data_IF_320254320350
#
_entry.id   IF_320254320350
#
_cell.length_a   1.000
_cell.length_b   1.000
_cell.length_c   1.000
_cell.angle_alpha   90.00
_cell.angle_beta   90.00
_cell.angle_gamma   90.00
#
_symmetry.space_group_name_H-M   'P 1'
#
loop_
_entity.id
_entity.type
_entity.pdbx_description
1 polymer ?
#
# COMPACT_ATOMS: atom_id res chain seq x y z
N UNK A 1 28.43 -47.69 -6.16
CA UNK A 1 29.33 -46.49 -5.66
C UNK A 1 28.41 -45.10 -5.53
N UNK A 2 27.81 -44.69 -4.68
CA UNK A 2 27.87 -43.39 -4.44
C UNK A 2 28.04 -42.28 -4.42
N UNK A 3 28.10 -41.61 -5.62
CA UNK A 3 28.49 -40.18 -5.47
C UNK A 3 27.72 -39.01 -4.80
N UNK A 4 28.40 -38.95 -3.11
CA UNK A 4 28.17 -37.88 -2.66
C UNK A 4 28.40 -36.68 -3.18
N UNK A 5 26.70 -36.29 -3.57
CA UNK A 5 26.92 -34.46 -4.33
C UNK A 5 27.13 -34.06 -2.95
N UNK A 6 28.20 -33.27 -2.75
CA UNK A 6 29.10 -32.12 -1.66
C UNK A 6 28.18 -31.34 -1.83
N UNK A 7 27.46 -30.20 -0.60
CA UNK A 7 26.72 -29.50 -0.94
C UNK A 7 27.69 -27.64 -1.42
N UNK A 8 28.96 -28.19 -0.94
CA UNK A 8 29.81 -27.32 -0.90
C UNK A 8 30.40 -26.10 -1.83
N UNK A 9 29.69 -26.02 -2.94
CA UNK A 9 30.57 -24.91 -4.07
C UNK A 9 29.11 -23.89 -4.54
N UNK A 10 28.53 -23.51 -3.39
CA UNK A 10 28.22 -21.97 -3.92
C UNK A 10 29.35 -20.75 -4.34
N UNK A 11 29.05 -20.48 -5.67
CA UNK A 11 30.51 -20.10 -6.28
C UNK A 11 29.72 -18.31 -5.46
N UNK A 12 31.24 -17.50 -5.10
CA UNK A 12 30.91 -16.09 -4.69
C UNK A 12 29.83 -15.38 -5.37
N UNK A 13 29.66 -15.50 -6.97
CA UNK A 13 28.28 -14.98 -7.54
C UNK A 13 26.56 -15.48 -6.72
N UNK A 14 27.01 -16.76 -6.68
CA UNK A 14 25.78 -17.30 -5.94
C UNK A 14 25.38 -16.83 -4.57
N UNK A 15 26.20 -16.64 -4.33
CA UNK A 15 26.34 -15.79 -2.39
C UNK A 15 25.77 -14.94 -2.67
N UNK A 16 26.22 -13.67 -3.91
CA UNK A 16 25.81 -12.03 -4.06
C UNK A 16 24.67 -11.80 -4.64
N UNK A 17 23.91 -12.70 -5.35
CA UNK A 17 22.40 -13.30 -5.81
C UNK A 17 21.75 -13.78 -4.83
N UNK A 18 22.26 -14.27 -3.96
CA UNK A 18 21.06 -14.95 -3.11
C UNK A 18 21.06 -13.66 -2.10
N UNK A 19 21.88 -13.18 -1.86
CA UNK A 19 21.90 -11.67 -0.61
C UNK A 19 21.12 -10.62 -1.75
N UNK A 20 21.10 -10.55 -3.16
CA UNK A 20 20.42 -9.23 -3.56
C UNK A 20 18.92 -9.87 -3.46
N UNK A 21 18.59 -11.22 -3.75
CA UNK A 21 17.24 -11.60 -3.49
C UNK A 21 16.48 -11.44 -2.35
N UNK A 22 17.57 -11.89 -1.27
CA UNK A 22 16.69 -11.66 0.03
C UNK A 22 16.75 -9.80 0.40
N UNK A 23 17.51 -9.37 -0.07
CA UNK A 23 17.63 -7.46 0.11
C UNK A 23 16.29 -7.09 -0.79
N UNK A 24 16.08 -7.37 -1.43
CA UNK A 24 14.85 -7.48 -2.66
C UNK A 24 13.31 -7.74 -1.89
N UNK A 25 13.44 -9.48 -1.08
CA UNK A 25 12.54 -9.73 -0.90
C UNK A 25 12.24 -8.93 0.60
N UNK A 26 13.11 -8.37 1.49
CA UNK A 26 12.21 -7.59 2.32
C UNK A 26 12.12 -6.38 2.40
N UNK A 27 12.76 -5.53 1.31
CA UNK A 27 11.77 -4.01 0.81
C UNK A 27 10.74 -4.03 0.01
N UNK A 28 10.02 -5.34 -0.64
CA UNK A 28 8.68 -5.41 -0.79
C UNK A 28 8.19 -6.19 0.37
N UNK A 29 8.30 -6.58 1.13
CA UNK A 29 7.63 -7.06 2.53
C UNK A 29 7.63 -5.38 3.25
N UNK A 30 8.38 -4.55 3.42
CA UNK A 30 8.20 -3.01 3.70
C UNK A 30 6.90 -2.22 2.89
N UNK A 31 6.90 -2.93 1.56
CA UNK A 31 5.78 -2.24 0.27
C UNK A 31 4.36 -2.56 0.79
N UNK A 32 4.62 -4.03 0.80
CA UNK A 32 3.28 -4.71 1.59
C UNK A 32 2.73 -3.95 2.25
N UNK A 33 3.49 -3.87 3.37
CA UNK A 33 3.17 -3.72 4.43
C UNK A 33 2.45 -2.41 4.99
N UNK A 34 3.39 -1.43 4.26
CA UNK A 34 2.73 0.13 3.62
C UNK A 34 1.50 0.25 2.96
N UNK A 35 1.44 -0.25 1.57
CA UNK A 35 0.26 -0.77 1.04
C UNK A 35 -0.98 -0.98 2.01
N UNK A 36 -1.05 -2.16 2.95
CA UNK A 36 -2.00 -2.90 3.67
C UNK A 36 -2.21 -1.81 4.36
N UNK A 37 -1.41 -1.37 5.26
CA UNK A 37 -1.66 0.19 6.72
C UNK A 37 -2.18 1.23 5.87
N UNK A 38 -1.73 1.93 4.97
CA UNK A 38 -1.47 3.07 4.95
C UNK A 38 -2.33 3.41 3.61
N UNK A 39 -2.54 2.37 2.09
CA UNK A 39 -3.02 3.31 0.98
C UNK A 39 -4.54 3.42 1.39
N UNK A 40 -5.18 2.88 2.14
CA UNK A 40 -6.51 3.35 2.21
C UNK A 40 -6.96 4.51 3.07
N UNK A 41 -6.02 4.91 4.05
CA UNK A 41 -6.44 6.03 4.79
C UNK A 41 -6.05 7.47 4.28
N UNK A 42 -4.52 6.91 3.29
CA UNK A 42 -3.65 7.94 2.32
C UNK A 42 -4.86 8.87 1.25
N UNK A 43 -5.56 7.31 0.57
CA UNK A 43 -6.87 7.44 -0.42
C UNK A 43 -7.83 8.34 0.49
N UNK A 44 -8.38 8.35 1.60
CA UNK A 44 -9.42 8.64 1.81
C UNK A 44 -8.88 10.20 2.69
N UNK A 45 -8.10 10.85 3.02
CA UNK A 45 -7.58 11.89 3.28
C UNK A 45 -7.01 12.37 2.03
N UNK A 46 -6.73 12.12 0.81
CA UNK A 46 -6.89 12.63 -0.90
C UNK A 46 -8.36 13.36 -1.08
N UNK A 47 -9.30 12.10 -1.01
CA UNK A 47 -10.75 11.90 -1.38
C UNK A 47 -11.43 12.69 -0.83
N UNK A 48 -11.00 13.25 0.96
CA UNK A 48 -11.70 13.82 1.83
C UNK A 48 -11.15 15.76 1.15
N UNK A 49 -10.11 16.05 0.79
CA UNK A 49 -9.40 17.12 0.13
C UNK A 49 -10.32 17.09 -1.40
N UNK A 50 -10.52 16.73 -2.31
CA UNK A 50 -10.96 16.55 -3.51
C UNK A 50 -12.51 16.65 -2.97
N UNK A 51 -13.44 16.19 -2.25
CA UNK A 51 -14.80 16.35 -2.16
C UNK A 51 -14.77 17.80 -1.80
N UNK A 52 -13.83 18.66 -0.98
CA UNK A 52 -14.13 19.81 -0.53
C UNK A 52 -14.43 21.25 -1.90
N UNK A 53 -13.44 20.51 -2.82
CA UNK A 53 -13.19 21.05 -3.66
C UNK A 53 -14.39 21.06 -5.32
N UNK A 54 -15.27 19.86 -5.16
CA UNK A 54 -16.20 20.15 -6.36
C UNK A 54 -17.73 20.70 -5.36
N UNK A 55 -18.45 21.34 -6.75
CA UNK A 55 -19.87 21.61 -5.89
C UNK A 55 -20.74 20.51 -5.27
N UNK A 56 -21.57 20.68 -4.52
CA UNK A 56 -22.62 19.67 -3.89
C UNK A 56 -22.92 18.45 -4.90
N UNK A 57 -23.63 19.30 -5.87
CA UNK A 57 -24.32 18.58 -7.48
C UNK A 57 -23.17 16.75 -7.75
N UNK A 58 -21.73 17.45 -7.35
CA UNK A 58 -20.93 16.38 -8.09
C UNK A 58 -20.13 15.46 -6.50
N UNK A 59 -20.45 16.47 -5.33
CA UNK A 59 -19.82 15.40 -4.70
C UNK A 59 -19.67 13.78 -4.23
N UNK A 60 -21.30 13.47 -4.95
CA UNK A 60 -21.38 11.76 -5.33
C UNK A 60 -20.74 11.29 -6.27
N UNK A 61 -19.90 11.58 -7.07
CA UNK A 61 -18.75 11.52 -8.38
C UNK A 61 -17.76 11.34 -7.04
N UNK A 62 -17.46 11.88 -5.96
CA UNK A 62 -16.20 11.87 -5.51
C UNK A 62 -16.37 11.00 -4.12
N UNK A 63 -17.40 10.75 -3.61
CA UNK A 63 -17.66 10.04 -2.41
C UNK A 63 -18.17 8.59 -3.15
N UNK A 64 -18.14 8.24 -4.41
CA UNK A 64 -18.31 7.24 -4.63
C UNK A 64 -16.56 6.25 -5.40
N UNK A 65 -15.27 7.00 -4.51
CA UNK A 65 -14.32 6.90 -4.84
C UNK A 65 -13.80 5.99 -3.65
N UNK A 66 -13.32 4.55 -3.78
CA UNK A 66 -12.61 4.07 -2.53
C UNK A 66 -11.31 3.45 -2.37
N UNK A 67 -10.59 4.05 -3.73
CA UNK A 67 -8.95 4.02 -3.63
C UNK A 67 -8.57 4.77 -4.77
N UNK A 68 -6.90 4.31 -4.92
CA UNK A 68 -6.27 5.39 -5.73
C UNK A 68 -7.10 5.13 -7.41
N UNK A 69 -7.66 3.79 -7.87
CA UNK A 69 -7.79 3.49 -8.80
C UNK A 69 -8.92 4.28 -9.24
N UNK A 70 -9.94 4.40 -8.00
CA UNK A 70 -11.31 5.00 -8.55
C UNK A 70 -10.74 7.07 -8.51
N UNK A 71 -9.36 7.57 -7.90
CA UNK A 71 -9.25 8.38 -8.04
C UNK A 71 -8.55 8.50 -9.40
N UNK A 72 -8.10 8.15 -9.76
CA UNK A 72 -7.33 8.11 -11.29
C UNK A 72 -8.58 7.67 -12.15
N UNK A 73 -9.70 7.18 -12.03
CA UNK A 73 -10.99 7.14 -12.98
C UNK A 73 -11.64 8.96 -12.83
N UNK A 74 -11.29 9.62 -11.38
CA UNK A 74 -12.07 10.86 -11.32
C UNK A 74 -11.76 11.25 -12.32
N UNK A 75 -10.08 11.90 -11.98
CA UNK A 75 -9.92 12.79 -12.67
C UNK A 75 -9.83 12.18 -14.75
N UNK A 76 -9.65 10.77 -14.88
CA UNK A 76 -9.87 10.68 -16.27
C UNK A 76 -11.27 11.08 -17.09
N UNK A 77 -12.32 10.82 -16.08
CA UNK A 77 -13.40 11.85 -16.71
C UNK A 77 -14.01 12.86 -16.39
N UNK A 78 -13.57 13.60 -15.58
CA UNK A 78 -13.93 15.15 -16.00
C UNK A 78 -12.78 16.28 -16.94
N UNK A 79 -12.51 15.44 -17.89
CA UNK A 79 -11.77 16.13 -19.14
C UNK A 79 -13.30 17.24 -19.59
N UNK A 80 -14.38 17.39 -19.34
CA UNK A 80 -15.57 17.47 -20.24
C UNK A 80 -16.14 19.14 -19.40
N UNK A 81 -15.09 19.43 -18.39
CA UNK A 81 -15.61 20.23 -17.58
C UNK A 81 -14.20 21.12 -17.19
N UNK A 82 -13.91 22.00 -17.41
CA UNK A 82 -12.50 22.34 -17.31
C UNK A 82 -11.94 22.96 -16.12
N UNK A 83 -13.28 23.73 -15.57
CA UNK A 83 -13.53 24.59 -14.26
C UNK A 83 -13.52 23.73 -13.51
N UNK A 84 -13.95 22.77 -13.58
CA UNK A 84 -14.16 21.27 -12.15
C UNK A 84 -12.75 20.76 -12.24
N UNK A 85 -12.16 20.25 -13.31
CA UNK A 85 -10.64 19.93 -13.27
C UNK A 85 -9.77 20.93 -12.88
N UNK A 86 -9.91 22.03 -12.97
CA UNK A 86 -8.83 22.79 -12.38
C UNK A 86 -8.78 22.79 -11.07
N UNK A 87 -10.52 22.89 -10.51
CA UNK A 87 -10.25 22.72 -8.89
C UNK A 87 -9.98 21.52 -8.32
N UNK A 88 -9.96 20.54 -8.98
CA UNK A 88 -10.01 18.82 -8.43
C UNK A 88 -7.91 19.26 -8.46
N UNK A 89 -7.42 19.35 -9.59
CA UNK A 89 -5.84 19.67 -9.72
C UNK A 89 -5.37 20.30 -8.85
N UNK A 90 -5.94 21.71 -8.25
CA UNK A 90 -5.39 22.71 -7.28
C UNK A 90 -5.73 22.22 -6.00
N UNK A 91 -6.77 21.37 -5.84
CA UNK A 91 -7.13 20.67 -4.07
C UNK A 91 -6.01 19.51 -4.01
N UNK A 92 -5.75 18.44 -5.01
CA UNK A 92 -4.71 17.60 -5.38
C UNK A 92 -3.16 18.03 -4.58
N UNK A 93 -2.81 18.82 -5.67
CA UNK A 93 -1.26 19.98 -5.51
C UNK A 93 -1.52 20.47 -4.15
N UNK A 94 -2.08 21.02 -3.46
CA UNK A 94 -2.12 21.56 -2.30
C UNK A 94 -2.53 20.18 -1.02
N UNK A 95 -2.99 19.20 -1.32
CA UNK A 95 -3.11 18.08 -0.43
C UNK A 95 -1.17 17.61 -0.88
N UNK A 96 -0.55 17.08 -1.79
CA UNK A 96 0.32 16.90 -2.12
C UNK A 96 1.54 17.65 -1.75
N UNK A 97 1.76 18.96 -1.95
CA UNK A 97 2.48 20.17 -1.21
C UNK A 97 2.38 19.56 0.14
N UNK A 98 1.08 19.74 0.86
CA UNK A 98 1.19 19.92 1.98
C UNK A 98 1.82 18.57 2.85
N UNK A 99 1.71 17.43 2.59
CA UNK A 99 2.33 16.29 2.80
C UNK A 99 3.71 15.77 1.70
N UNK A 100 4.36 16.82 1.10
CA UNK A 100 5.43 17.00 0.52
C UNK A 100 5.93 15.53 -0.46
N UNK A 101 4.34 14.72 -1.09
CA UNK A 101 4.21 14.40 -2.33
C UNK A 101 4.51 14.49 -3.97
N UNK A 102 5.05 13.96 -4.53
CA UNK A 102 4.38 14.22 -5.90
C UNK A 102 3.29 13.94 -6.66
N UNK A 103 3.01 15.10 -7.23
CA UNK A 103 1.62 15.10 -7.65
C UNK A 103 1.34 13.96 -8.79
N UNK A 104 0.29 13.43 -8.75
CA UNK A 104 -0.40 12.24 -10.01
C UNK A 104 0.56 11.07 -8.85
N UNK A 105 0.57 11.04 -7.99
CA UNK A 105 1.02 9.55 -7.29
C UNK A 105 0.39 8.50 -7.24
N UNK A 106 -0.92 8.64 -7.48
CA UNK A 106 -2.18 7.56 -7.37
C UNK A 106 -2.48 6.80 -8.99
N UNK A 107 -1.73 7.20 -9.89
CA UNK A 107 -1.75 6.86 -11.39
C UNK A 107 -1.00 6.21 -11.53
N UNK A 108 -0.27 5.81 -10.40
CA UNK A 108 1.20 4.39 -10.32
C UNK A 108 0.51 3.09 -9.33
N UNK A 109 -0.98 3.35 -9.13
CA UNK A 109 -1.83 2.16 -8.25
C UNK A 109 -1.59 0.83 -8.70
N UNK A 110 -1.88 1.18 -10.21
CA UNK A 110 -1.49 -0.46 -11.20
C UNK A 110 0.04 -1.20 -10.54
N UNK A 111 1.06 -0.42 -10.54
CA UNK A 111 2.66 -0.51 -10.53
C UNK A 111 2.79 -0.90 -8.78
N UNK A 112 2.30 -0.32 -8.15
CA UNK A 112 2.23 -1.05 -6.95
C UNK A 112 1.50 -2.13 -6.40
N UNK A 113 0.19 -2.63 -7.16
CA UNK A 113 -0.13 -4.09 -6.99
C UNK A 113 0.54 -4.68 -7.63
N UNK A 114 1.15 -5.05 -8.67
CA UNK A 114 1.72 -5.73 -9.48
C UNK A 114 3.09 -6.31 -8.20
N UNK A 115 3.31 -5.17 -7.36
CA UNK A 115 4.80 -5.15 -6.70
C UNK A 115 4.36 -6.12 -5.62
N UNK A 116 2.99 -6.25 -5.40
CA UNK A 116 2.45 -6.44 -4.21
C UNK A 116 1.67 -8.24 -4.20
N UNK A 117 1.95 -8.57 -5.64
CA UNK A 117 0.69 -9.87 -6.59
C UNK A 117 1.73 -11.11 -5.01
N UNK A 118 0.52 -11.95 -5.29
CA UNK A 118 0.66 -13.42 -4.48
C UNK A 118 1.95 -13.07 -3.07
N UNK A 119 1.28 -12.23 -1.86
CA UNK A 119 2.37 -12.30 -0.76
C UNK A 119 1.07 -12.10 0.10
N UNK A 120 1.76 -12.30 1.56
CA UNK A 120 0.87 -13.07 2.80
C UNK A 120 0.17 -11.57 3.28
N UNK A 121 -0.65 -11.72 3.09
CA UNK A 121 -1.74 -10.33 3.85
C UNK A 121 -1.20 -9.90 5.27
N UNK A 122 -0.40 -10.24 5.77
CA UNK A 122 0.21 -9.78 7.36
C UNK A 122 1.00 -9.49 7.58
N UNK A 123 2.18 -8.76 7.37
CA UNK A 123 3.50 -8.52 8.48
C UNK A 123 3.27 -7.78 9.68
N UNK A 124 3.87 -8.52 10.23
CA UNK A 124 3.76 -7.88 11.82
C UNK A 124 5.01 -6.37 11.88
N UNK A 125 5.35 -5.64 11.33
CA UNK A 125 6.08 -4.82 10.49
C UNK A 125 5.16 -3.23 11.15
N UNK A 126 6.26 -2.32 11.88
CA UNK A 126 5.72 -1.20 12.37
C UNK A 126 5.59 -0.19 10.80
N UNK A 127 4.28 0.73 10.91
CA UNK A 127 4.22 1.32 9.60
C UNK A 127 5.59 2.54 9.43
N UNK A 128 5.92 2.62 10.88
CA UNK A 128 7.13 3.67 10.41
C UNK A 128 9.10 3.20 10.05
N UNK A 129 9.03 1.76 10.98
CA UNK A 129 10.21 0.73 10.53
C UNK A 129 9.95 1.06 8.88
N UNK A 130 9.12 0.15 8.07
CA UNK A 130 8.64 0.44 6.71
C UNK A 130 8.71 1.69 6.07
N UNK A 131 8.52 2.72 6.74
CA UNK A 131 8.77 4.04 5.87
C UNK A 131 10.06 4.05 5.99
N UNK A 132 11.26 4.05 7.30
CA UNK A 132 12.51 4.60 7.19
C UNK A 132 12.84 3.40 6.32
N UNK A 133 12.67 2.10 6.04
CA UNK A 133 13.17 1.10 5.55
C UNK A 133 13.40 1.68 3.86
N UNK A 134 12.22 1.97 3.15
CA UNK A 134 11.73 2.84 1.60
C UNK A 134 11.85 4.14 1.93
N UNK A 135 12.38 5.30 2.67
CA UNK A 135 13.03 6.37 2.20
C UNK A 135 14.36 6.97 2.42
N UNK A 136 15.49 5.29 2.44
CA UNK A 136 16.83 5.63 2.76
C UNK A 136 16.86 6.18 1.06
N UNK A 137 17.70 6.88 1.07
CA UNK A 137 18.30 7.05 -0.56
C UNK A 137 18.66 6.17 -0.86
N UNK A 138 18.25 5.98 -1.90
CA UNK A 138 18.61 4.75 -2.81
C UNK A 138 18.35 3.74 -3.02
N UNK A 139 17.27 3.21 -2.42
CA UNK A 139 16.56 2.39 -2.40
C UNK A 139 16.03 2.02 -4.16
N UNK A 140 15.85 2.74 -5.41
CA UNK A 140 15.65 2.74 -6.13
C UNK A 140 16.71 2.33 -7.33
N UNK A 141 18.35 2.92 -6.75
CA UNK A 141 19.50 3.09 -7.46
C UNK A 141 19.22 1.14 -6.54
N UNK A 142 19.04 0.53 -5.94
CA UNK A 142 19.38 -1.27 -5.47
C UNK A 142 18.69 -1.56 -6.47
N UNK A 143 17.11 -1.22 -6.16
CA UNK A 143 16.41 -1.93 -6.75
C UNK A 143 15.23 -1.22 -8.27
N UNK A 144 16.10 -1.28 -9.19
CA UNK A 144 15.01 -0.84 -10.73
C UNK A 144 13.58 -0.84 -10.64
N UNK A 145 12.98 -2.20 -10.07
CA UNK A 145 11.84 -2.61 -9.93
C UNK A 145 10.65 -2.17 -9.55
N UNK A 146 11.36 -1.00 -8.73
CA UNK A 146 10.24 0.00 -8.19
C UNK A 146 10.26 1.22 -8.52
N UNK A 147 10.93 1.39 -9.60
CA UNK A 147 11.00 2.56 -10.55
C UNK A 147 9.64 3.08 -10.94
N UNK A 148 8.72 2.46 -11.49
CA UNK A 148 7.40 2.20 -11.79
C UNK A 148 5.88 2.91 -10.95
N UNK A 149 6.69 2.69 -9.61
CA UNK A 149 5.94 2.72 -8.66
C UNK A 149 6.61 3.63 -7.82
N UNK A 150 7.40 4.05 -7.35
CA UNK A 150 8.67 4.93 -6.69
C UNK A 150 7.48 5.94 -6.16
N UNK A 151 6.78 6.82 -7.25
CA UNK A 151 6.28 7.95 -6.47
C UNK A 151 5.43 7.82 -5.56
N UNK A 152 4.36 6.72 -5.76
CA UNK A 152 3.77 6.08 -4.79
C UNK A 152 3.84 5.63 -3.90
N UNK A 153 5.24 4.49 -3.88
CA UNK A 153 6.29 4.06 -2.49
C UNK A 153 6.59 5.25 -1.82
N UNK A 154 6.64 6.61 -1.91
CA UNK A 154 7.38 7.76 -1.77
C UNK A 154 6.52 7.93 -1.14
N UNK A 155 5.14 8.05 -1.22
CA UNK A 155 3.75 9.04 -0.45
C UNK A 155 3.27 7.94 0.64
N UNK A 156 3.11 6.59 0.28
CA UNK A 156 2.86 5.95 1.17
C UNK A 156 4.05 6.31 2.46
N UNK A 157 5.15 6.20 1.95
CA UNK A 157 6.36 5.94 3.21
C UNK A 157 6.18 7.73 4.01
N UNK A 158 5.57 8.55 2.93
CA UNK A 158 6.08 10.20 3.95
C UNK A 158 4.79 9.96 4.41
N UNK A 159 3.29 9.61 4.05
CA UNK A 159 2.03 9.62 4.57
C UNK A 159 2.18 8.74 6.04
N UNK A 160 3.21 7.25 6.33
CA UNK A 160 3.30 6.75 7.08
C UNK A 160 4.47 7.53 8.53
N UNK A 161 5.23 7.86 7.72
CA UNK A 161 5.83 8.88 8.31
C UNK A 161 5.24 9.84 9.55
N UNK A 162 4.56 11.08 8.87
CA UNK A 162 3.60 11.89 9.57
C UNK A 162 2.66 11.17 10.52
N UNK A 163 1.69 9.85 10.15
CA UNK A 163 0.83 9.24 11.22
C UNK A 163 1.00 8.19 11.24
N UNK A 164 1.61 7.49 11.79
CA UNK A 164 2.81 5.95 11.64
C UNK A 164 1.88 5.37 12.97
N UNK A 165 1.78 6.12 14.34
CA UNK A 165 1.33 5.03 15.56
C UNK A 165 -0.17 5.35 15.57
N UNK A 166 -0.98 6.29 14.98
CA UNK A 166 -2.44 5.84 14.18
C UNK A 166 -2.75 4.88 13.69
N UNK A 167 -1.79 4.43 12.51
CA UNK A 167 -2.36 3.79 11.53
C UNK A 167 -1.72 2.51 12.37
N UNK A 168 -0.58 2.28 13.27
CA UNK A 168 -0.66 0.96 13.93
C UNK A 168 -1.76 0.82 14.77
N UNK A 169 -2.08 1.51 15.31
CA UNK A 169 -2.87 1.23 16.10
C UNK A 169 -4.56 0.73 15.54
N UNK A 170 -4.74 1.65 14.72
CA UNK A 170 -6.26 0.90 13.72
C UNK A 170 -5.79 -0.21 13.11
N UNK A 171 -4.60 -0.93 13.18
CA UNK A 171 -4.15 -2.39 12.19
C UNK A 171 -4.03 -3.32 13.52
N UNK A 172 -3.71 -2.65 14.55
CA UNK A 172 -3.75 -3.35 15.46
C UNK A 172 -4.79 -3.72 15.97
N UNK A 173 -6.21 -3.16 16.02
CA UNK A 173 -7.63 -3.36 16.26
C UNK A 173 -8.02 -4.21 15.35
N UNK A 174 -8.24 -4.01 14.02
CA UNK A 174 -8.78 -4.84 13.00
C UNK A 174 -8.47 -6.23 12.97
N UNK A 175 -7.10 -6.16 13.02
CA UNK A 175 -6.43 -8.09 13.68
C UNK A 175 -6.62 -8.25 14.77
N UNK A 176 -7.15 -7.56 16.19
CA UNK A 176 -8.30 -8.15 16.80
C UNK A 176 -9.77 -8.67 16.49
N UNK A 177 -10.53 -7.87 16.00
CA UNK A 177 -11.65 -7.78 15.91
C UNK A 177 -11.67 -8.68 14.16
N UNK A 178 -10.67 -9.29 13.96
CA UNK A 178 -10.61 -10.46 13.02
C UNK A 178 -10.65 -11.77 13.20
N UNK A 179 -9.40 -11.55 14.42
CA UNK A 179 -9.22 -12.43 15.45
C UNK A 179 -10.90 -13.30 16.24
N UNK A 180 -11.39 -12.08 16.88
CA UNK A 180 -12.64 -12.25 17.80
C UNK A 180 -13.99 -12.98 16.50
N UNK A 181 -14.34 -12.90 15.05
CA UNK A 181 -15.13 -12.53 14.93
C UNK A 181 -14.56 -14.29 14.22
N UNK A 182 -13.27 -14.61 13.87
CA UNK A 182 -12.81 -16.11 13.79
C UNK A 182 -13.26 -17.18 14.47
N UNK A 183 -13.09 -16.76 15.50
CA UNK A 183 -12.90 -17.67 16.99
C UNK A 183 -14.93 -17.99 17.17
N UNK A 184 -15.39 -16.70 17.33
CA UNK A 184 -17.08 -16.69 16.82
C UNK A 184 -17.43 -17.63 15.83
N UNK A 185 -17.12 -17.54 14.29
CA UNK A 185 -17.06 -18.65 13.66
C UNK A 185 -16.88 -20.03 13.61
N UNK A 186 -15.82 -19.65 14.35
CA UNK A 186 -15.25 -21.49 14.78
C UNK A 186 -16.50 -22.26 15.83
N UNK A 187 -16.76 -21.02 16.83
CA UNK A 187 -17.52 -21.64 17.75
C UNK A 187 -19.36 -21.79 17.51
N UNK A 188 -19.96 -21.20 16.63
CA UNK A 188 -21.21 -21.75 15.68
C UNK A 188 -21.02 -22.66 14.50
N UNK A 189 -19.93 -22.88 14.04
CA UNK A 189 -19.39 -24.60 13.17
C UNK A 189 -19.56 -25.23 14.33
N UNK A 190 -19.26 -25.36 15.28
CA UNK A 190 -19.04 -26.70 16.33
C UNK A 190 -20.65 -26.71 16.71
N UNK A 191 -21.43 -25.87 16.88
CA UNK A 191 -22.58 -25.87 17.19
C UNK A 191 -23.52 -26.31 16.54
N UNK A 192 -23.13 -25.89 15.05
CA UNK A 192 -24.00 -26.55 14.03
C UNK A 192 -23.79 -28.15 13.43
N UNK A 193 -23.01 -28.39 14.12
CA UNK A 193 -22.24 -29.56 13.74
C UNK A 193 -23.31 -30.77 14.84
N UNK A 194 -23.18 -30.31 15.95
CA UNK A 194 -23.60 -30.92 17.15
C UNK A 194 -25.17 -30.79 17.16
N UNK A 195 -25.92 -29.94 16.48
CA UNK A 195 -27.46 -29.29 16.47
C UNK A 195 -27.38 -30.54 15.15
N UNK A 196 -26.64 -31.24 14.48
CA UNK A 196 -27.35 -32.03 13.06
C UNK A 196 -27.00 -33.56 13.51
N UNK A 197 -26.64 -33.79 14.69
CA UNK A 197 -26.44 -35.74 14.90
C UNK A 197 -27.80 -35.41 16.21
#
# INVERSE_FOLDING_TARGET
MFLDQHPSDRTEDDLVRVDRELQLRKALDHVHNLRSKVADALSDALHSELAKAVPEELKGLVDGCSGFKDITRLFATFPKDAAVRERLDQAAERFCAAHNMAFGFWGQSSELDKLSDNRNHVLPYKVADSAAALSSDGVDEVFPEFEPADAIIDALAKYAAMHGDRLDAEAEEEQQFALRAKEELKKLRVKSRQDKQ
#
